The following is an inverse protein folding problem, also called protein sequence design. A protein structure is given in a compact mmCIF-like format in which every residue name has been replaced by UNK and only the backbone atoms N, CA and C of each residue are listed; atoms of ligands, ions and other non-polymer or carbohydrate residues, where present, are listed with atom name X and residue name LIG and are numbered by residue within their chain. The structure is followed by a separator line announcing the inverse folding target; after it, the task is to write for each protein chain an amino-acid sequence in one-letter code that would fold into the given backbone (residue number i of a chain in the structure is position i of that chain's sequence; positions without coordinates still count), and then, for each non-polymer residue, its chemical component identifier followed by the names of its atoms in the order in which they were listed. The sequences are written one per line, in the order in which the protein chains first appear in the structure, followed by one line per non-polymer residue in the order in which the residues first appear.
data_IF_786169816471
#
_entry.id   IF_786169816471
#
_cell.length_a   1.000
_cell.length_b   1.000
_cell.length_c   1.000
_cell.angle_alpha   90.00
_cell.angle_beta   90.00
_cell.angle_gamma   90.00
#
_symmetry.space_group_name_H-M   'P 1'
#
loop_
_entity.id
_entity.type
_entity.pdbx_description
1 polymer ?
#
# COMPACT_ATOMS: atom_id res chain seq x y z
N UNK A 1 -18.16 5.68 15.88
CA UNK A 1 -17.52 5.34 14.49
C UNK A 1 -16.50 6.26 15.14
N UNK A 2 -14.98 6.15 14.75
CA UNK A 2 -13.99 6.56 14.65
C UNK A 2 -13.48 6.83 13.51
N UNK A 3 -13.38 8.23 13.13
CA UNK A 3 -12.71 8.38 11.36
C UNK A 3 -11.25 8.53 11.30
N UNK A 4 -10.48 8.60 12.93
CA UNK A 4 -9.62 8.31 12.96
C UNK A 4 -9.04 6.89 12.46
N UNK A 5 -9.77 5.84 12.35
CA UNK A 5 -9.13 4.52 11.88
C UNK A 5 -9.01 4.22 11.25
N UNK A 6 -9.16 5.01 9.77
CA UNK A 6 -8.90 4.94 8.26
C UNK A 6 -7.82 6.12 7.82
N UNK A 7 -7.11 6.46 8.77
CA UNK A 7 -5.90 7.91 8.10
C UNK A 7 -4.72 6.60 9.19
N UNK A 8 -3.51 7.02 8.39
CA UNK A 8 -1.99 6.33 8.62
C UNK A 8 -1.03 7.51 8.62
N UNK A 9 -1.00 8.03 9.36
CA UNK A 9 0.36 8.85 9.43
C UNK A 9 1.34 8.01 9.09
N UNK A 10 2.45 9.13 8.65
CA UNK A 10 3.64 9.21 8.14
C UNK A 10 4.04 9.18 9.55
N UNK A 11 5.52 8.05 9.59
CA UNK A 11 6.40 8.25 10.55
C UNK A 11 7.81 8.11 10.01
N UNK A 12 8.62 9.00 10.44
CA UNK A 12 10.34 9.35 9.76
C UNK A 12 11.38 9.10 10.44
N UNK A 13 12.00 7.88 10.67
CA UNK A 13 12.69 7.54 11.98
C UNK A 13 13.90 8.75 11.63
N UNK A 14 14.12 9.48 13.28
CA UNK A 14 14.87 10.06 12.95
C UNK A 14 14.65 11.66 12.50
N UNK A 15 13.43 11.94 12.29
CA UNK A 15 13.42 13.16 11.74
C UNK A 15 11.20 13.40 12.24
N UNK A 16 10.62 12.33 13.05
CA UNK A 16 9.13 12.66 13.40
C UNK A 16 9.73 12.49 14.92
N UNK A 17 8.80 13.00 15.38
CA UNK A 17 8.25 12.96 17.08
C UNK A 17 7.38 11.64 17.82
N UNK A 18 8.14 10.95 18.14
CA UNK A 18 7.57 9.85 18.72
C UNK A 18 6.59 10.03 19.70
N UNK A 19 6.69 11.34 20.67
CA UNK A 19 5.33 11.92 21.46
C UNK A 19 3.99 12.16 20.10
N UNK A 20 4.11 13.05 19.56
CA UNK A 20 3.05 13.03 18.20
C UNK A 20 2.59 11.54 17.64
N UNK A 21 3.30 10.92 17.55
CA UNK A 21 2.95 9.75 17.08
C UNK A 21 1.78 8.85 18.32
N UNK A 22 2.78 8.85 19.68
CA UNK A 22 1.41 8.62 20.45
C UNK A 22 0.66 9.06 20.95
N UNK A 23 0.35 10.32 20.96
CA UNK A 23 -0.88 11.09 20.62
C UNK A 23 -1.82 10.96 19.40
N UNK A 24 -0.99 10.73 18.52
CA UNK A 24 -2.50 10.17 17.02
C UNK A 24 -2.66 8.48 17.14
N UNK A 25 -1.72 7.83 17.84
CA UNK A 25 -2.29 6.53 18.45
C UNK A 25 -3.36 6.08 19.46
N UNK A 26 -3.21 7.16 20.56
CA UNK A 26 -4.31 7.26 21.03
C UNK A 26 -5.17 7.86 20.59
N UNK A 27 -5.09 8.68 20.14
CA UNK A 27 -6.78 9.70 18.97
C UNK A 27 -7.20 8.07 18.48
N UNK A 28 -6.75 6.79 18.16
CA UNK A 28 -7.29 5.86 16.97
C UNK A 28 -7.13 5.81 16.24
N UNK A 29 -5.57 6.25 15.71
CA UNK A 29 -5.57 5.97 13.61
C UNK A 29 -5.21 4.60 13.68
N UNK A 30 -5.56 3.85 11.80
CA UNK A 30 -5.41 2.60 11.60
C UNK A 30 -4.52 1.97 11.61
N UNK A 31 -3.43 3.07 11.73
CA UNK A 31 -1.62 2.45 11.48
C UNK A 31 -0.96 3.67 11.23
N UNK A 32 0.22 3.34 10.64
CA UNK A 32 1.92 4.05 10.41
C UNK A 32 2.10 3.13 9.35
N UNK A 33 2.65 4.81 8.89
CA UNK A 33 3.37 4.24 7.30
C UNK A 33 4.90 4.40 7.93
N UNK A 34 5.82 3.68 7.67
CA UNK A 34 7.06 3.60 8.15
C UNK A 34 8.09 4.07 7.02
N UNK A 35 8.86 5.06 7.27
CA UNK A 35 10.37 5.25 6.42
C UNK A 35 11.09 5.28 7.22
N UNK A 36 12.44 4.51 6.83
CA UNK A 36 14.20 4.81 7.00
C UNK A 36 14.03 4.26 8.29
N UNK A 37 13.72 3.06 9.11
CA UNK A 37 14.05 2.44 10.10
C UNK A 37 15.47 1.88 9.73
N UNK A 38 15.94 1.01 11.09
CA UNK A 38 16.75 -0.35 11.25
C UNK A 38 15.33 -1.06 11.69
N UNK A 39 15.92 -2.62 11.61
CA UNK A 39 15.14 -2.98 12.11
C UNK A 39 14.37 -2.86 13.61
N UNK A 40 15.58 -2.90 14.33
CA UNK A 40 15.73 -2.53 15.68
C UNK A 40 14.67 -1.62 15.67
N UNK A 41 14.79 -0.48 15.20
CA UNK A 41 14.12 1.03 15.53
C UNK A 41 12.61 0.74 15.29
N UNK A 42 11.85 -0.36 14.15
CA UNK A 42 10.72 -0.24 13.43
C UNK A 42 10.27 -1.15 14.77
N UNK A 43 11.01 -2.41 15.03
CA UNK A 43 10.32 -2.93 16.04
C UNK A 43 9.63 -2.34 17.07
N UNK A 44 10.53 -1.44 17.79
CA UNK A 44 10.65 -0.73 19.25
C UNK A 44 9.32 0.23 18.96
N UNK A 45 9.28 1.05 17.67
CA UNK A 45 8.12 2.03 17.37
C UNK A 45 6.90 1.14 17.15
N UNK A 46 6.36 -0.16 16.74
CA UNK A 46 5.67 -1.04 16.28
C UNK A 46 4.73 -1.22 17.38
N UNK A 47 6.09 -1.74 18.84
CA UNK A 47 5.64 -1.88 19.89
C UNK A 47 4.95 -1.20 20.60
N UNK A 48 5.90 0.45 21.18
CA UNK A 48 5.51 1.22 21.52
C UNK A 48 3.84 1.67 21.07
N UNK A 49 3.69 2.39 19.64
CA UNK A 49 2.19 2.56 18.81
C UNK A 49 1.14 1.46 19.57
N UNK A 50 1.35 -0.12 19.49
CA UNK A 50 0.36 -0.63 20.48
C UNK A 50 -0.16 -1.10 21.58
N UNK A 51 1.23 -0.25 22.41
CA UNK A 51 0.77 -0.24 23.64
C UNK A 51 0.11 0.84 24.18
N UNK A 52 0.36 1.39 23.48
CA UNK A 52 -0.65 3.15 23.82
C UNK A 52 -2.45 3.07 22.96
N UNK A 53 -2.19 2.56 22.14
CA UNK A 53 -3.46 2.32 21.17
C UNK A 53 -4.53 1.94 21.57
N UNK A 54 -5.84 2.49 21.42
CA UNK A 54 -7.05 1.59 22.61
C UNK A 54 -7.43 0.27 21.77
N UNK A 55 -6.83 0.48 20.11
CA UNK A 55 -7.55 -1.09 19.86
C UNK A 55 -6.08 -1.87 19.92
N UNK A 56 -5.14 -2.01 20.43
CA UNK A 56 -4.25 -2.70 20.60
C UNK A 56 -3.66 -3.03 19.40
N UNK A 57 -3.55 -3.72 18.71
CA UNK A 57 -3.48 -3.83 16.86
C UNK A 57 -3.95 -2.96 16.20
N UNK A 58 -2.44 -2.39 15.34
CA UNK A 58 -2.70 -1.37 14.62
C UNK A 58 -2.24 -1.97 13.00
N UNK A 59 -2.47 -1.86 11.30
CA UNK A 59 -1.86 -1.95 10.62
C UNK A 59 0.10 -1.19 10.48
N UNK A 60 0.70 -1.49 10.13
CA UNK A 60 2.08 -0.77 9.83
C UNK A 60 2.42 -1.00 8.46
N UNK A 61 2.17 -0.20 7.81
CA UNK A 61 2.44 -0.08 6.00
C UNK A 61 3.90 0.63 5.75
N UNK A 62 4.21 0.03 4.69
CA UNK A 62 5.67 0.48 4.12
C UNK A 62 5.22 0.42 2.60
N UNK A 63 5.86 1.90 2.18
CA UNK A 63 5.58 1.97 1.09
C UNK A 63 7.32 1.21 0.05
N UNK A 64 7.24 0.48 0.09
CA UNK A 64 7.81 -0.62 -1.06
C UNK A 64 7.87 -1.14 -2.79
N UNK A 65 8.35 -0.51 -3.58
CA UNK A 65 8.70 -0.30 -5.05
C UNK A 65 8.94 -1.78 -5.18
N UNK A 66 10.45 -1.65 -4.80
CA UNK A 66 10.87 -2.89 -5.04
C UNK A 66 11.73 -3.74 -4.01
N UNK A 67 12.22 -3.50 -3.19
CA UNK A 67 13.03 -4.10 -1.99
C UNK A 67 12.58 -3.01 -0.67
N UNK A 68 12.75 -4.13 0.31
CA UNK A 68 12.45 -4.07 1.88
C UNK A 68 13.57 -2.58 2.69
N UNK A 69 14.86 -2.82 1.85
CA UNK A 69 15.59 -1.43 2.15
C UNK A 69 15.31 -0.58 2.00
N UNK A 70 14.41 0.09 1.10
CA UNK A 70 14.09 1.54 1.02
C UNK A 70 13.32 1.84 2.27
N UNK A 71 12.95 0.82 2.61
CA UNK A 71 11.94 1.44 4.34
C UNK A 71 13.02 0.93 5.53
N UNK A 72 13.70 -0.33 5.77
CA UNK A 72 14.86 -0.96 6.54
C UNK A 72 15.63 -0.81 5.83
N UNK A 73 16.65 -0.24 6.68
CA UNK A 73 18.17 0.01 5.47
C UNK A 73 18.97 -1.08 6.14
N UNK A 74 19.05 -1.83 6.82
CA UNK A 74 19.54 -3.17 7.13
C UNK A 74 19.13 -4.03 6.48
N UNK A 75 17.78 -4.45 6.14
CA UNK A 75 17.45 -5.47 5.70
C UNK A 75 18.30 -5.96 4.68
N UNK A 76 18.24 -7.23 4.17
CA UNK A 76 18.46 -7.95 3.45
C UNK A 76 18.48 -7.42 1.52
N UNK A 77 19.11 -7.52 0.91
CA UNK A 77 18.86 -7.00 -0.67
C UNK A 77 18.53 -8.46 -1.13
N UNK A 78 17.14 -8.48 -1.87
CA UNK A 78 17.02 -9.17 -2.53
C UNK A 78 16.35 -8.96 -4.41
N UNK A 79 16.37 -9.39 -5.11
CA UNK A 79 16.50 -9.29 -6.65
C UNK A 79 15.33 -8.27 -7.04
N UNK A 80 16.44 -7.25 -8.11
CA UNK A 80 15.35 -6.31 -8.62
C UNK A 80 14.02 -6.75 -8.97
N UNK A 81 12.94 -6.19 -8.91
CA UNK A 81 11.68 -6.34 -10.05
C UNK A 81 12.18 -6.70 -11.77
N UNK A 82 12.53 -5.95 -12.29
CA UNK A 82 13.02 -5.48 -13.61
C UNK A 82 13.77 -6.46 -14.35
N UNK A 83 14.69 -7.07 -12.87
CA UNK A 83 15.63 -8.58 -13.92
C UNK A 83 14.66 -9.88 -13.41
N UNK A 84 13.83 -10.04 -13.03
CA UNK A 84 13.50 -11.32 -12.32
C UNK A 84 13.11 -12.22 -13.57
N UNK A 85 12.51 -11.20 -14.67
CA UNK A 85 12.04 -11.68 -16.01
C UNK A 85 13.51 -12.50 -16.57
N UNK A 86 14.59 -12.20 -16.31
CA UNK A 86 15.68 -12.63 -16.71
C UNK A 86 16.38 -14.07 -16.07
N UNK A 87 15.44 -14.43 -14.93
CA UNK A 87 16.01 -16.18 -14.26
C UNK A 87 15.34 -17.07 -15.27
N UNK A 88 15.83 -18.06 -15.05
CA UNK A 88 15.62 -19.54 -15.52
C UNK A 88 14.30 -19.70 -15.27
N UNK A 89 13.64 -19.33 -13.87
CA UNK A 89 12.70 -19.94 -13.25
C UNK A 89 11.89 -18.56 -12.51
N UNK A 90 11.78 -17.43 -13.58
CA UNK A 90 11.36 -16.05 -13.08
C UNK A 90 10.01 -16.22 -12.24
N UNK A 91 8.72 -17.30 -12.36
CA UNK A 91 7.42 -16.95 -11.47
C UNK A 91 8.19 -17.41 -10.26
N UNK A 92 9.03 -18.71 -9.94
CA UNK A 92 9.73 -19.35 -8.47
C UNK A 92 10.62 -17.79 -8.00
N UNK A 93 11.17 -17.51 -8.53
CA UNK A 93 11.94 -16.40 -8.00
C UNK A 93 11.25 -15.05 -7.88
N UNK A 94 9.99 -14.51 -8.06
CA UNK A 94 8.63 -13.63 -8.28
C UNK A 94 8.22 -14.04 -6.86
N UNK A 95 7.73 -15.68 -6.59
CA UNK A 95 7.13 -16.23 -5.35
C UNK A 95 8.14 -16.08 -4.27
N UNK A 96 9.17 -16.29 -4.25
CA UNK A 96 10.15 -16.34 -2.89
C UNK A 96 10.45 -14.94 -2.88
N UNK A 97 10.64 -13.78 -3.77
CA UNK A 97 11.28 -12.66 -3.20
C UNK A 97 9.62 -12.10 -2.40
N UNK A 98 8.41 -12.22 -3.00
CA UNK A 98 7.36 -12.16 -2.06
C UNK A 98 6.76 -12.80 -0.90
N UNK A 99 7.49 -13.92 -0.79
CA UNK A 99 7.47 -14.68 0.41
C UNK A 99 8.21 -13.88 1.61
N UNK A 100 9.73 -14.19 1.06
CA UNK A 100 10.67 -13.29 2.06
C UNK A 100 10.77 -11.71 2.18
N UNK A 101 9.89 -10.92 1.60
CA UNK A 101 9.38 -9.84 1.09
C UNK A 101 8.59 -10.09 2.98
N UNK A 102 7.33 -10.61 2.72
CA UNK A 102 6.61 -10.89 3.40
C UNK A 102 7.31 -11.37 5.06
N UNK A 103 8.06 -12.35 4.99
CA UNK A 103 8.44 -12.68 6.40
C UNK A 103 9.22 -11.48 7.01
N UNK A 104 10.18 -11.00 6.54
CA UNK A 104 10.97 -9.87 7.01
C UNK A 104 9.90 -8.60 7.36
N UNK A 105 9.26 -7.96 6.60
CA UNK A 105 8.24 -7.43 7.20
C UNK A 105 7.99 -7.20 8.16
N UNK A 106 6.80 -8.74 8.75
CA UNK A 106 6.61 -8.84 9.93
C UNK A 106 7.38 -9.35 10.73
N UNK A 107 8.64 -9.51 10.65
CA UNK A 107 9.97 -9.76 11.63
C UNK A 107 10.25 -8.52 12.67
N UNK A 108 9.97 -7.27 11.92
CA UNK A 108 10.51 -5.88 12.10
C UNK A 108 8.74 -5.39 12.06
N UNK A 109 7.43 -5.70 12.48
CA UNK A 109 6.48 -5.15 12.66
C UNK A 109 5.64 -4.52 11.43
N UNK A 110 6.26 -4.72 10.41
CA UNK A 110 4.99 -4.18 9.36
C UNK A 110 4.27 -5.16 8.64
N UNK A 111 3.16 -4.97 8.79
CA UNK A 111 2.28 -6.38 8.34
C UNK A 111 1.07 -6.12 6.97
N UNK A 112 1.26 -4.96 6.69
CA UNK A 112 0.97 -4.38 5.00
C UNK A 112 1.69 -3.48 4.56
N UNK A 113 2.20 -4.82 3.24
CA UNK A 113 3.57 -4.07 2.18
C UNK A 113 2.73 -3.78 0.66
N UNK A 114 3.01 -1.96 0.82
CA UNK A 114 2.20 -1.40 -0.58
C UNK A 114 3.29 -1.27 -1.68
N UNK A 115 2.88 -2.89 -1.99
CA UNK A 115 3.35 -3.68 -2.99
C UNK A 115 2.59 -4.77 -3.96
N UNK A 116 2.42 -5.44 -5.04
CA UNK A 116 3.80 -4.80 -6.12
C UNK A 116 3.28 -3.89 -7.04
N UNK A 117 4.44 -2.67 -7.38
CA UNK A 117 3.71 -1.83 -9.04
C UNK A 117 3.45 -2.78 -9.81
N UNK A 118 2.82 -2.28 -10.58
CA UNK A 118 2.24 -3.39 -11.65
C UNK A 118 2.13 -2.40 -13.07
N UNK A 119 2.89 -1.29 -13.23
CA UNK A 119 3.15 -0.40 -14.20
C UNK A 119 3.91 -1.15 -14.98
N UNK A 120 3.44 -0.91 -16.71
CA UNK A 120 4.18 -1.44 -17.24
C UNK A 120 5.57 -0.34 -17.67
N UNK A 121 6.92 -0.82 -17.86
CA UNK A 121 7.71 -0.19 -18.60
C UNK A 121 9.46 -0.70 -17.62
N UNK A 122 10.64 -0.45 -18.82
CA UNK A 122 11.55 -1.36 -18.01
C UNK A 122 12.44 -0.18 -17.07
N UNK A 123 11.54 1.11 -17.06
CA UNK A 123 12.85 2.04 -16.09
C UNK A 123 12.17 2.00 -14.72
N UNK A 124 10.48 1.66 -14.34
CA UNK A 124 10.25 1.54 -13.36
C UNK A 124 10.37 -0.02 -12.46
N UNK A 125 9.85 0.23 -11.36
CA UNK A 125 10.39 -0.95 -9.98
C UNK A 125 9.62 -1.90 -10.37
N UNK A 126 8.72 -2.09 -12.02
CA UNK A 126 7.74 -3.36 -12.31
C UNK A 126 8.56 -4.13 -12.55
N UNK A 127 7.64 -5.46 -13.07
CA UNK A 127 8.41 -6.66 -13.84
C UNK A 127 8.78 -6.76 -15.06
N UNK A 128 8.37 -5.86 -15.86
CA UNK A 128 8.78 -6.01 -17.23
C UNK A 128 7.87 -4.68 -17.89
N UNK A 129 7.88 -4.48 -19.03
CA UNK A 129 7.00 -3.90 -20.29
C UNK A 129 5.75 -4.71 -21.39
N UNK A 130 6.22 -6.28 -21.01
CA UNK A 130 4.79 -6.54 -21.72
C UNK A 130 3.95 -7.04 -20.40
N UNK A 131 2.65 -6.71 -20.94
CA UNK A 131 1.41 -7.28 -19.59
C UNK A 131 1.51 -8.47 -19.35
N UNK A 132 1.34 -8.99 -19.99
CA UNK A 132 1.23 -10.63 -19.91
C UNK A 132 1.95 -11.46 -18.25
N UNK A 133 3.38 -10.85 -18.89
CA UNK A 133 5.04 -10.71 -18.21
C UNK A 133 4.32 -10.49 -16.66
N UNK A 134 4.18 -9.34 -16.87
CA UNK A 134 4.00 -8.28 -15.79
C UNK A 134 2.66 -9.12 -14.38
N UNK A 135 1.79 -9.50 -15.34
CA UNK A 135 1.09 -10.38 -14.58
C UNK A 135 0.77 -11.66 -14.29
N UNK A 136 1.95 -12.00 -14.56
CA UNK A 136 2.31 -13.58 -14.19
C UNK A 136 3.09 -13.15 -13.46
N UNK A 137 4.38 -12.32 -12.98
CA UNK A 137 5.56 -12.40 -12.09
C UNK A 137 4.97 -11.42 -10.80
N UNK A 138 4.44 -10.15 -11.10
CA UNK A 138 3.14 -10.00 -10.03
C UNK A 138 2.57 -10.37 -9.27
N UNK A 139 1.52 -11.43 -9.64
CA UNK A 139 0.70 -12.52 -9.42
C UNK A 139 1.40 -13.62 -8.32
N UNK A 140 2.42 -13.93 -8.63
CA UNK A 140 3.22 -14.92 -7.76
C UNK A 140 3.95 -14.04 -6.61
N UNK A 141 4.37 -13.34 -6.91
CA UNK A 141 4.41 -11.77 -5.71
C UNK A 141 3.72 -11.79 -4.77
N UNK A 142 2.76 -11.16 -5.42
CA UNK A 142 1.38 -10.94 -4.33
C UNK A 142 1.45 -12.75 -3.78
N UNK A 143 1.50 -14.01 -4.33
CA UNK A 143 1.03 -15.18 -3.91
C UNK A 143 2.06 -15.62 -2.57
N UNK A 144 3.45 -15.08 -2.95
CA UNK A 144 4.19 -15.12 -2.19
C UNK A 144 4.01 -14.59 -1.00
N UNK A 145 3.87 -13.05 -0.77
CA UNK A 145 3.18 -12.07 0.05
C UNK A 145 2.30 -12.37 0.95
N UNK A 146 1.19 -13.23 0.46
CA UNK A 146 0.02 -13.60 1.10
C UNK A 146 0.31 -15.00 1.69
N UNK A 147 1.20 -15.56 1.19
CA UNK A 147 1.60 -17.11 2.14
C UNK A 147 2.47 -16.58 2.86
N UNK A 148 3.37 -15.78 3.08
CA UNK A 148 4.37 -15.00 3.91
C UNK A 148 3.59 -14.66 5.24
N UNK A 149 1.97 -14.07 5.13
CA UNK A 149 1.25 -13.95 6.00
C UNK A 149 1.17 -12.14 5.85
N UNK A 150 1.84 -11.20 4.92
CA UNK A 150 1.64 -10.19 4.67
C UNK A 150 1.06 -9.53 3.98
N UNK A 151 -0.26 -8.32 4.02
CA UNK A 151 -1.19 -7.88 3.39
C UNK A 151 -0.18 -6.97 1.91
N UNK A 152 -1.07 -7.19 1.03
CA UNK A 152 -0.40 -6.70 -0.45
C UNK A 152 -1.37 -4.96 -0.77
N UNK A 153 -0.49 -4.30 -1.83
CA UNK A 153 -1.18 -3.21 -2.28
C UNK A 153 -0.87 -3.16 -3.61
N UNK A 154 -1.65 -3.21 -4.68
CA UNK A 154 -1.22 -3.07 -6.12
C UNK A 154 -1.53 -2.10 -6.55
N UNK A 155 -0.41 -1.74 -7.61
CA UNK A 155 0.03 0.19 -7.48
C UNK A 155 0.34 0.32 -8.90
N UNK A 156 0.48 1.41 -9.69
CA UNK A 156 -0.53 2.46 -9.51
C UNK A 156 -1.49 3.16 -10.14
N UNK A 157 -2.61 2.80 -9.69
CA UNK A 157 -4.01 2.31 -11.13
C UNK A 157 -3.80 3.99 -11.39
N UNK A 158 -4.37 4.14 -12.75
CA UNK A 158 -4.85 3.24 -13.75
C UNK A 158 -3.20 2.78 -14.48
N UNK A 159 -2.50 3.04 -14.60
CA UNK A 159 -1.14 2.50 -14.67
C UNK A 159 -0.40 3.65 -15.56
N UNK A 160 0.92 4.14 -14.86
CA UNK A 160 1.62 5.38 -15.30
C UNK A 160 1.84 5.69 -16.45
N UNK A 161 2.16 4.53 -17.34
CA UNK A 161 2.75 4.45 -18.37
C UNK A 161 1.24 4.63 -19.49
N UNK A 162 0.37 4.58 -18.78
CA UNK A 162 -0.94 5.17 -19.74
C UNK A 162 -1.42 6.31 -20.05
N UNK A 163 -0.64 7.31 -19.10
CA UNK A 163 -1.31 8.93 -18.92
C UNK A 163 -1.06 9.23 -20.58
N UNK A 164 -0.59 9.13 -21.59
CA UNK A 164 -0.84 9.75 -22.95
C UNK A 164 -1.67 8.80 -23.85
N UNK A 165 -2.37 7.68 -23.40
CA UNK A 165 -2.84 6.49 -24.16
C UNK A 165 -4.44 6.48 -24.05
N UNK A 166 -4.79 6.10 -25.06
CA UNK A 166 -6.46 6.30 -25.04
C UNK A 166 -6.63 4.87 -23.93
N UNK A 167 -8.43 5.33 -23.96
CA UNK A 167 -8.58 4.00 -23.35
C UNK A 167 -8.71 2.31 -24.03
N UNK A 168 -9.20 2.77 -24.83
CA UNK A 168 -8.63 0.98 -25.95
C UNK A 168 -7.57 1.11 -25.70
N UNK A 169 -6.37 1.87 -26.08
CA UNK A 169 -4.68 1.25 -25.84
C UNK A 169 -4.45 0.36 -24.39
N UNK A 170 -5.27 1.29 -23.15
CA UNK A 170 -5.03 1.25 -21.89
C UNK A 170 -5.75 -0.29 -21.22
N UNK A 171 -6.81 -0.46 -22.23
CA UNK A 171 -7.30 -2.21 -22.27
C UNK A 171 -6.68 -3.34 -21.99
N UNK A 172 -5.78 -2.77 -23.73
CA UNK A 172 -4.76 -3.89 -23.84
C UNK A 172 -3.65 -3.98 -23.20
N UNK A 173 -3.05 -3.26 -22.51
CA UNK A 173 -2.13 -3.15 -21.69
C UNK A 173 -2.14 -2.76 -20.16
N UNK A 174 -2.28 -1.33 -19.78
CA UNK A 174 -1.98 -1.16 -18.74
C UNK A 174 -3.13 -1.83 -17.59
N UNK A 175 -4.33 -1.55 -18.05
CA UNK A 175 -5.78 -2.44 -17.72
C UNK A 175 -5.33 -4.31 -17.33
N UNK A 176 -4.65 -4.80 -17.98
CA UNK A 176 -4.33 -6.20 -18.40
C UNK A 176 -3.73 -6.89 -16.94
N UNK A 177 -2.81 -6.44 -16.28
CA UNK A 177 -2.33 -6.64 -14.85
C UNK A 177 -3.43 -6.34 -13.58
N UNK A 178 -4.10 -5.00 -13.50
CA UNK A 178 -4.99 -5.25 -12.63
C UNK A 178 -6.35 -6.08 -12.57
N UNK A 179 -6.92 -6.25 -13.93
CA UNK A 179 -7.81 -7.13 -14.19
C UNK A 179 -7.63 -8.64 -13.53
N UNK A 180 -6.18 -8.92 -13.56
CA UNK A 180 -5.77 -10.47 -13.19
C UNK A 180 -5.65 -10.19 -11.33
N UNK A 181 -5.05 -9.39 -10.80
CA UNK A 181 -4.97 -9.00 -9.34
C UNK A 181 -5.96 -8.56 -8.63
N UNK A 182 -7.63 -8.81 -9.27
CA UNK A 182 -8.57 -7.87 -8.64
C UNK A 182 -9.04 -8.93 -6.94
N UNK A 183 -8.76 -9.93 -7.64
CA UNK A 183 -9.51 -11.17 -6.48
C UNK A 183 -8.17 -11.25 -5.55
N UNK A 184 -7.03 -11.02 -5.36
CA UNK A 184 -5.50 -11.14 -5.14
C UNK A 184 -5.00 -10.13 -4.24
N UNK A 185 -5.12 -8.64 -4.59
CA UNK A 185 -5.16 -7.34 -4.16
C UNK A 185 -5.56 -7.23 -2.92
N UNK A 186 -5.37 -7.32 -1.92
CA UNK A 186 -5.95 -6.73 -0.85
C UNK A 186 -6.49 -5.40 -0.58
N UNK A 187 -5.44 -4.08 -1.42
CA UNK A 187 -5.80 -3.10 -1.79
C UNK A 187 -5.33 -2.52 -2.98
N UNK A 188 -6.41 -1.48 -3.74
CA UNK A 188 -5.52 -0.67 -4.89
C UNK A 188 -4.97 0.78 -4.60
N UNK A 189 -3.58 0.82 -4.84
CA UNK A 189 -3.34 2.33 -4.83
C UNK A 189 -3.60 3.09 -5.97
N UNK A 190 -4.36 4.22 -6.18
CA UNK A 190 -4.77 5.13 -7.73
C UNK A 190 -3.10 5.64 -7.48
N UNK A 191 -2.71 6.25 -8.64
CA UNK A 191 -1.35 7.22 -8.60
C UNK A 191 -2.22 8.72 -8.47
N UNK A 192 -0.95 9.88 -8.36
CA UNK A 192 -1.24 11.05 -8.44
C UNK A 192 -0.76 12.09 -9.72
N UNK A 193 -1.16 10.88 -10.19
CA UNK A 193 -1.08 11.82 -11.75
C UNK A 193 -2.78 11.74 -12.41
N UNK A 194 -2.56 12.77 -13.21
CA UNK A 194 -3.62 12.91 -14.29
C UNK A 194 -3.65 12.10 -15.72
N UNK A 195 -4.95 12.01 -15.98
CA UNK A 195 -5.04 11.13 -17.04
C UNK A 195 -6.08 11.82 -17.92
N UNK A 196 -5.48 12.49 -18.55
CA UNK A 196 -6.15 13.22 -19.71
C UNK A 196 -7.52 12.74 -20.50
N UNK A 197 -7.52 11.41 -20.92
CA UNK A 197 -8.30 11.10 -21.60
C UNK A 197 -9.59 10.11 -20.70
N UNK A 198 -9.25 10.08 -19.33
CA UNK A 198 -10.00 9.81 -18.42
C UNK A 198 -11.09 11.08 -17.97
N UNK A 199 -9.76 11.98 -17.02
CA UNK A 199 -10.55 12.65 -16.25
C UNK A 199 -9.21 14.06 -16.29
N UNK A 200 -9.55 15.32 -17.05
CA UNK A 200 -8.59 15.72 -17.32
C UNK A 200 -7.92 17.27 -16.55
N UNK A 201 -8.96 16.72 -14.86
CA UNK A 201 -9.43 18.12 -13.76
C UNK A 201 -8.55 17.56 -12.87
N UNK A 202 -8.50 16.36 -12.63
CA UNK A 202 -8.08 16.00 -11.63
C UNK A 202 -7.14 14.63 -11.35
N UNK A 203 -6.17 14.66 -10.26
CA UNK A 203 -5.38 13.52 -10.20
C UNK A 203 -6.16 11.82 -9.66
N UNK A 204 -5.47 10.50 -10.22
CA UNK A 204 -6.50 9.95 -10.32
C UNK A 204 -6.91 9.32 -9.05
N UNK A 205 -6.40 9.48 -7.48
CA UNK A 205 -6.78 9.32 -6.83
C UNK A 205 -7.82 10.62 -5.77
N UNK A 206 -7.78 11.52 -6.84
CA UNK A 206 -9.44 12.58 -6.21
C UNK A 206 -10.64 12.15 -7.65
N UNK A 207 -10.30 11.60 -8.51
CA UNK A 207 -11.19 11.35 -9.21
C UNK A 207 -12.12 10.38 -9.41
N UNK A 208 -13.93 10.58 -9.36
CA UNK A 208 -14.80 9.90 -9.41
C UNK A 208 -14.47 9.07 -10.95
N UNK A 209 -14.14 9.48 -11.93
CA UNK A 209 -14.18 8.93 -13.24
C UNK A 209 -13.28 7.87 -13.24
N UNK A 210 -12.04 8.27 -12.50
CA UNK A 210 -11.13 6.79 -12.65
C UNK A 210 -11.59 5.97 -11.59
N UNK A 211 -11.89 6.12 -9.96
CA UNK A 211 -12.15 5.63 -8.90
C UNK A 211 -13.25 4.80 -9.08
N UNK A 212 -14.49 5.65 -9.29
CA UNK A 212 -16.05 4.90 -9.40
C UNK A 212 -16.51 4.38 -10.48
N UNK A 213 -16.08 5.16 -12.04
CA UNK A 213 -16.63 5.20 -13.21
C UNK A 213 -15.52 4.39 -13.57
N UNK A 214 -14.03 3.87 -13.52
CA UNK A 214 -13.77 3.04 -14.62
C UNK A 214 -12.91 1.73 -13.43
N UNK A 215 -12.55 2.22 -11.95
CA UNK A 215 -11.70 1.04 -11.45
C UNK A 215 -13.10 0.02 -10.55
N UNK A 216 -14.37 1.05 -9.94
CA UNK A 216 -15.05 -0.02 -9.11
C UNK A 216 -16.08 -0.53 -10.13
N UNK A 217 -16.66 0.54 -11.29
CA UNK A 217 -17.99 -0.26 -12.31
C UNK A 217 -17.52 -0.52 -13.29
N UNK A 218 -16.51 -0.06 -14.86
CA UNK A 218 -16.58 -0.73 -15.72
C UNK A 218 -15.51 -1.63 -15.50
N UNK A 219 -14.65 -1.77 -14.51
CA UNK A 219 -13.45 -2.80 -14.33
C UNK A 219 -14.38 -3.85 -13.12
N UNK A 220 -14.88 -3.65 -12.68
CA UNK A 220 -15.64 -4.01 -11.44
C UNK A 220 -15.25 -4.63 -10.55
N UNK A 221 -13.87 -3.97 -10.16
CA UNK A 221 -13.11 -4.12 -8.75
C UNK A 221 -13.94 -3.38 -7.49
N UNK A 222 -14.08 -4.92 -6.75
CA UNK A 222 -14.86 -4.51 -5.32
C UNK A 222 -13.73 -4.30 -3.94
N UNK A 223 -12.77 -4.60 -4.00
CA UNK A 223 -11.65 -4.39 -3.06
C UNK A 223 -11.31 -3.27 -2.55
N UNK A 224 -10.34 -3.26 -1.64
CA UNK A 224 -9.97 -1.50 -0.36
C UNK A 224 -9.41 -1.16 -1.61
N UNK A 225 -9.67 0.43 -2.04
CA UNK A 225 -8.86 1.65 -2.57
C UNK A 225 -8.20 2.45 -1.32
N UNK A 226 -6.94 2.60 -1.55
CA UNK A 226 -6.31 3.38 -0.71
C UNK A 226 -5.72 4.62 -1.01
N UNK A 227 -5.48 5.98 -0.62
CA UNK A 227 -4.69 6.92 -1.23
C UNK A 227 -3.48 6.82 -1.68
N UNK A 228 -2.82 7.10 -2.65
CA UNK A 228 -1.39 7.51 -2.66
C UNK A 228 -0.77 8.42 -1.77
N UNK A 229 0.69 8.06 -1.50
CA UNK A 229 1.17 8.86 0.25
C UNK A 229 0.95 10.05 0.10
N UNK A 230 0.13 10.69 0.71
CA UNK A 230 -0.36 12.43 1.10
C UNK A 230 0.98 13.57 0.52
N UNK A 231 1.74 13.26 0.91
CA UNK A 231 2.84 13.98 1.27
C UNK A 231 4.21 14.14 -0.06
N UNK A 232 3.68 13.20 -0.41
CA UNK A 232 4.08 13.04 -2.06
C UNK A 232 3.46 13.66 -3.05
N UNK A 233 1.80 13.90 -3.28
CA UNK A 233 0.90 13.23 -3.72
C UNK A 233 0.82 15.43 -4.25
N UNK A 234 1.62 15.95 -4.22
CA UNK A 234 1.37 17.15 -4.67
C UNK A 234 0.29 18.28 -4.32
N UNK A 235 -0.38 17.80 -3.16
CA UNK A 235 -1.75 18.13 -2.85
C UNK A 235 -1.53 19.45 -2.27
N UNK A 236 -2.15 20.66 -2.82
CA UNK A 236 -2.82 22.16 -1.93
C UNK A 236 -3.38 21.77 -0.60
N UNK A 237 -4.32 21.36 -0.39
CA UNK A 237 -5.12 20.99 0.69
C UNK A 237 -5.22 19.96 1.08
N UNK A 238 -4.33 19.08 2.01
CA UNK A 238 -4.74 18.06 1.85
C UNK A 238 -5.91 17.41 2.74
N UNK A 239 -6.27 18.26 3.73
CA UNK A 239 -7.66 17.98 4.50
C UNK A 239 -8.97 17.65 3.51
N UNK A 240 -8.82 18.58 2.48
CA UNK A 240 -9.74 19.05 1.73
C UNK A 240 -10.02 17.99 0.75
N UNK A 241 -8.86 17.15 0.20
CA UNK A 241 -8.26 16.56 -0.70
C UNK A 241 -8.75 14.76 0.06
N UNK A 242 -8.52 14.68 1.15
CA UNK A 242 -9.09 13.84 2.00
C UNK A 242 -10.26 13.49 2.00
N UNK A 243 -11.32 14.47 2.34
CA UNK A 243 -12.75 14.63 2.15
C UNK A 243 -13.16 14.39 0.45
N UNK A 244 -12.68 14.60 0.19
CA UNK A 244 -12.60 14.28 -1.73
C UNK A 244 -12.58 13.41 -2.04
N UNK A 245 -11.55 12.22 -1.34
CA UNK A 245 -11.20 11.55 -1.79
C UNK A 245 -12.09 10.09 -1.51
N UNK A 246 -12.32 10.27 0.34
CA UNK A 246 -13.35 9.25 0.51
C UNK A 246 -14.95 9.38 -0.07
N UNK A 247 -15.05 10.81 -0.37
CA UNK A 247 -16.56 10.50 -1.83
C UNK A 247 -16.23 9.73 -2.96
N UNK A 248 -14.76 9.90 -3.09
CA UNK A 248 -14.41 8.97 -3.91
C UNK A 248 -14.12 7.71 -4.08
N UNK A 249 -14.82 6.96 -2.98
CA UNK A 249 -14.42 5.53 -2.44
C UNK A 249 -12.78 5.38 -2.55
N UNK A 250 -11.92 6.00 -2.00
CA UNK A 250 -10.61 5.98 -1.05
C UNK A 250 -11.01 5.59 -0.26
N UNK A 251 -10.61 4.73 0.83
CA UNK A 251 -11.07 4.53 1.86
C UNK A 251 -9.99 4.18 3.23
N UNK A 252 -8.83 4.81 2.72
CA UNK A 252 -7.78 4.82 3.66
C UNK A 252 -6.62 5.87 3.09
N UNK A 253 -6.71 6.62 4.31
CA UNK A 253 -5.68 7.97 3.97
C UNK A 253 -3.96 7.71 4.55
N UNK A 254 -3.36 7.75 3.44
CA UNK A 254 -1.72 7.43 4.02
C UNK A 254 -0.74 8.51 3.73
N UNK A 255 -0.05 8.94 5.18
CA UNK A 255 0.85 9.35 5.24
C UNK A 255 0.32 11.31 4.79
N UNK A 256 -0.75 11.80 5.28
CA UNK A 256 -0.55 13.02 5.54
C UNK A 256 0.56 13.67 6.39
N UNK A 257 0.70 14.52 5.46
CA UNK A 257 1.61 15.60 6.78
C UNK A 257 0.74 16.24 7.98
N UNK A 258 -0.45 16.53 7.78
CA UNK A 258 -1.67 17.17 8.95
C UNK A 258 -2.43 16.06 9.31
N UNK A 259 -2.00 14.85 9.77
CA UNK A 259 -2.86 14.13 10.58
C UNK A 259 -4.40 14.10 10.98
N UNK A 260 -4.01 15.22 11.80
CA UNK A 260 -5.01 15.59 12.72
C UNK A 260 -6.24 16.61 12.15
N UNK A 261 -5.67 17.57 11.26
CA UNK A 261 -6.26 18.34 10.41
C UNK A 261 -7.39 17.49 9.54
N UNK A 262 -6.50 16.34 8.62
CA UNK A 262 -7.08 15.69 7.88
C UNK A 262 -8.39 14.43 8.73
N UNK A 263 -8.26 14.02 10.10
CA UNK A 263 -8.83 13.48 11.17
C UNK A 263 -9.88 14.50 11.10
N UNK A 264 -9.89 15.86 11.99
CA UNK A 264 -10.88 16.56 11.97
C UNK A 264 -11.82 17.37 11.15
N UNK A 265 -11.06 17.45 10.01
CA UNK A 265 -12.10 17.21 8.43
C UNK A 265 -12.95 16.61 8.16
N UNK A 266 -12.78 14.95 8.32
CA UNK A 266 -13.41 14.17 7.94
C UNK A 266 -14.71 14.00 9.34
N UNK A 267 -14.16 13.87 10.60
CA UNK A 267 -14.94 14.17 11.45
C UNK A 267 -15.66 15.23 11.12
N UNK A 268 -15.51 16.59 10.59
CA UNK A 268 -17.16 17.29 10.62
C UNK A 268 -17.87 17.11 9.35
N UNK A 269 -17.54 16.48 8.24
CA UNK A 269 -18.16 15.91 7.27
C UNK A 269 -19.10 14.63 7.45
N UNK A 270 -18.61 14.21 8.57
CA UNK A 270 -19.22 13.02 9.58
C UNK A 270 -20.53 13.64 10.69
N UNK A 271 -20.75 14.69 11.40
CA UNK A 271 -21.04 15.31 12.04
C UNK A 271 -22.38 15.85 11.44
N UNK A 272 -21.95 16.78 10.07
CA UNK A 272 -23.09 17.17 9.00
C UNK A 272 -23.77 15.99 8.77
N UNK A 273 -23.95 14.78 8.49
CA UNK A 273 -24.40 13.19 7.71
C UNK A 273 -23.99 12.96 6.79
N UNK A 274 -22.53 13.71 6.65
CA UNK A 274 -22.03 13.17 5.05
C UNK A 274 -21.07 12.18 5.46
N UNK A 275 -20.09 11.29 4.81
CA UNK A 275 -19.76 10.38 4.64
C UNK A 275 -19.54 9.39 5.35
N UNK A 276 -20.71 9.19 5.96
CA UNK A 276 -21.51 7.80 7.09
C UNK A 276 -21.32 6.43 6.58
N UNK A 277 -21.65 6.48 5.67
CA UNK A 277 -21.45 4.79 4.85
C UNK A 277 -20.24 4.64 4.28
N UNK A 278 -19.45 5.73 3.99
CA UNK A 278 -18.06 5.59 3.32
C UNK A 278 -17.17 5.07 5.04
N UNK A 279 -17.31 5.93 5.47
CA UNK A 279 -16.30 5.48 6.73
C UNK A 279 -16.86 4.45 7.72
N UNK A 280 -17.91 3.68 7.51
CA UNK A 280 -18.20 2.43 8.24
C UNK A 280 -17.67 1.35 7.27
N UNK A 281 -17.92 1.45 5.75
CA UNK A 281 -17.03 0.72 5.10
C UNK A 281 -15.39 0.37 5.03
N UNK A 282 -14.91 1.60 5.23
CA UNK A 282 -13.80 1.69 5.23
C UNK A 282 -13.33 1.20 6.41
N UNK A 283 -14.01 1.27 7.45
CA UNK A 283 -13.29 0.53 9.20
C UNK A 283 -13.84 -0.94 8.83
N UNK A 284 -14.77 -0.95 8.57
CA UNK A 284 -15.00 -2.57 8.04
C UNK A 284 -13.80 -3.11 7.45
N UNK A 285 -13.31 -2.53 6.47
CA UNK A 285 -12.74 -3.09 5.39
C UNK A 285 -10.84 -3.03 5.87
N UNK A 286 -11.04 -2.06 7.13
CA UNK A 286 -9.74 -1.99 8.22
C UNK A 286 -9.99 -3.27 9.24
N UNK A 287 -10.60 -3.52 10.02
CA UNK A 287 -11.34 -4.82 10.20
C UNK A 287 -10.52 -5.89 10.35
N UNK A 288 -11.05 -5.74 8.65
CA UNK A 288 -11.32 -7.51 7.81
C UNK A 288 -9.69 -7.42 7.42
N UNK A 289 -8.83 -6.21 7.53
CA UNK A 289 -7.18 -6.60 7.37
C UNK A 289 -6.66 -6.58 8.89
N UNK A 290 -7.07 -6.28 9.57
CA UNK A 290 -6.09 -7.18 11.04
C UNK A 290 -6.76 -8.06 10.97
N UNK A 291 -8.11 -8.61 10.91
CA UNK A 291 -8.27 -10.20 11.29
C UNK A 291 -7.51 -11.14 10.13
N UNK A 292 -7.26 -10.74 8.96
CA UNK A 292 -6.14 -11.32 7.83
C UNK A 292 -4.97 -11.80 8.17
N UNK A 293 -4.33 -10.78 8.89
CA UNK A 293 -2.71 -10.49 9.61
C UNK A 293 -3.06 -11.49 10.44
N UNK A 294 -4.13 -11.47 11.71
CA UNK A 294 -3.76 -12.11 12.92
C UNK A 294 -4.39 -13.19 12.53
N UNK A 295 -4.84 -14.09 11.18
CA UNK A 295 -4.51 -15.31 11.13
C UNK A 295 -3.40 -16.06 10.34
N UNK A 296 -2.73 -14.54 9.93
CA UNK A 296 -1.42 -15.00 9.26
C UNK A 296 -0.68 -16.21 9.98
N UNK A 297 0.80 -16.53 9.60
CA UNK A 297 2.03 -17.34 10.00
C UNK A 297 2.56 -16.00 11.16
N UNK A 298 2.78 -16.40 12.59
CA UNK A 298 3.46 -16.27 13.29
C UNK A 298 4.84 -15.16 12.85
N UNK A 299 5.16 -13.74 13.47
CA UNK A 299 6.86 -13.87 12.50
C UNK A 299 7.67 -14.36 13.45
N UNK A 300 8.79 -13.95 12.23
CA UNK A 300 9.86 -14.67 12.68
C UNK A 300 10.76 -13.94 13.61
N UNK A 301 11.66 -14.54 14.66
CA UNK A 301 12.76 -13.28 14.61
C UNK A 301 13.67 -12.84 13.98
N UNK A 302 13.95 -11.35 14.11
CA UNK A 302 14.56 -10.46 12.66
C UNK A 302 15.95 -11.42 11.88
N UNK A 303 16.89 -11.74 13.26
CA UNK A 303 17.37 -12.81 12.89
C UNK A 303 17.41 -13.71 11.76
N UNK A 304 16.56 -14.54 12.14
CA UNK A 304 16.00 -15.58 11.67
C UNK A 304 15.41 -15.41 9.67
N UNK A 305 14.65 -14.36 10.29
CA UNK A 305 13.97 -13.60 8.43
C UNK A 305 14.70 -13.55 7.84
N UNK A 306 16.11 -12.73 8.38
CA UNK A 306 17.05 -12.07 7.57
C UNK A 306 18.02 -12.89 7.22
N UNK A 307 18.68 -13.86 7.65
CA UNK A 307 18.97 -15.29 7.95
C UNK A 307 18.58 -15.87 6.51
N UNK A 308 17.37 -16.18 6.70
CA UNK A 308 16.32 -16.86 5.29
C UNK A 308 16.34 -16.22 4.03
N UNK A 309 16.31 -15.27 3.80
CA UNK A 309 16.61 -14.17 2.81
C UNK A 309 17.65 -14.14 2.01
N UNK A 310 19.23 -13.92 3.10
CA UNK A 310 20.35 -14.45 2.41
C UNK A 310 20.48 -15.48 1.66
N UNK A 311 20.10 -16.94 2.25
CA UNK A 311 20.76 -17.79 1.98
C UNK A 311 20.15 -18.30 0.84
N UNK A 312 18.51 -17.95 0.88
CA UNK A 312 17.93 -17.90 -0.72
C UNK A 312 18.53 -17.73 -1.79
N UNK A 313 19.11 -16.05 -1.80
CA UNK A 313 19.40 -15.77 -2.83
C UNK A 313 21.05 -15.22 -3.19
N UNK A 314 21.78 -16.03 -2.03
CA UNK A 314 23.32 -16.25 -2.13
C UNK A 314 24.14 -17.43 -2.52
N UNK A 315 22.49 -17.72 -2.97
CA UNK A 315 23.09 -19.72 -3.87
C UNK A 315 23.16 -19.17 -5.35
N UNK A 316 23.43 -18.27 -5.67
CA UNK A 316 23.08 -17.71 -7.60
C UNK A 316 25.01 -16.78 -7.75
#
# INVERSE_FOLDING_TARGET
MKPARIVFPGFWFGKSSIKKAEELARLGVGGFCLYGATAKKAQDFVKRMQDVSPYGQLLFCADITDTLQEVITDAPALPANGKIGQHDFPQDVAYRKGYLTARMALAVGINWVLAPVVDLGYNTPAFGDVPLQVTQLAGDFIAGLSNGGALNCVKYFPGVSGVLKTLAQMEDAEFVPYKHMFRRADAIMPSDMIFPNIDNDNQAMLSDKVIKGLLKKRLNYKGCVVSFPLFKGHLKYEAASAVKMLHCNVENILAPRDAEGVIDAVEREVDKGFLVDEIIHAVSNHEMFLSKVAAGPEPLPVKEAFALAEKDFKKK
#
